data_IF_299012483911
#
_entry.id   IF_299012483911
#
_cell.length_a   1.000
_cell.length_b   1.000
_cell.length_c   1.000
_cell.angle_alpha   90.00
_cell.angle_beta   90.00
_cell.angle_gamma   90.00
#
_symmetry.space_group_name_H-M   'P 1'
#
loop_
_entity.id
_entity.type
_entity.pdbx_description
1 polymer ?
#
# COMPACT_ATOMS: atom_id res chain seq x y z
N UNK A 1 -15.41 -18.40 -34.28
CA UNK A 1 -16.16 -17.59 -34.17
C UNK A 1 -16.06 -17.29 -32.17
N UNK A 2 -16.20 -16.54 -31.72
CA UNK A 2 -16.06 -16.18 -30.27
C UNK A 2 -14.66 -15.73 -29.31
N UNK A 3 -14.29 -14.58 -30.48
CA UNK A 3 -13.55 -13.55 -29.50
C UNK A 3 -13.93 -12.64 -28.52
N UNK A 4 -13.28 -13.22 -27.06
CA UNK A 4 -13.50 -12.19 -25.63
C UNK A 4 -12.28 -11.36 -25.99
N UNK A 5 -13.12 -10.20 -25.98
CA UNK A 5 -11.90 -8.62 -25.91
C UNK A 5 -12.34 -8.26 -24.58
N UNK A 6 -11.09 -8.16 -24.01
CA UNK A 6 -10.70 -7.75 -22.58
C UNK A 6 -9.61 -6.99 -22.79
N UNK A 7 -9.93 -5.89 -23.69
CA UNK A 7 -8.95 -4.75 -24.17
C UNK A 7 -9.77 -3.70 -23.50
N UNK A 8 -8.73 -2.61 -23.16
CA UNK A 8 -9.04 -0.89 -22.92
C UNK A 8 -10.05 -0.37 -21.41
N UNK A 9 -9.45 -0.86 -20.32
CA UNK A 9 -9.89 0.57 -19.67
C UNK A 9 -8.11 0.90 -18.13
N UNK A 10 -7.40 0.66 -19.10
CA UNK A 10 -6.33 1.55 -18.51
C UNK A 10 -5.37 2.36 -19.10
N UNK A 11 -6.05 3.55 -19.68
CA UNK A 11 -5.22 4.09 -20.53
C UNK A 11 -6.06 5.93 -20.67
N UNK A 12 -5.68 6.63 -19.41
CA UNK A 12 -5.75 7.85 -18.96
C UNK A 12 -5.42 8.60 -17.63
N UNK A 13 -4.25 8.43 -17.93
CA UNK A 13 -3.40 9.89 -16.81
C UNK A 13 -1.90 10.12 -17.61
N UNK A 14 -2.28 10.78 -18.68
CA UNK A 14 -0.77 11.22 -19.24
C UNK A 14 -1.19 12.94 -19.93
N UNK A 15 -0.29 13.46 -19.01
CA UNK A 15 -0.07 14.77 -19.58
C UNK A 15 -1.13 15.74 -18.62
N UNK A 16 -0.71 16.56 -17.43
CA UNK A 16 -1.18 17.61 -16.78
C UNK A 16 -0.24 18.59 -16.27
N UNK A 17 1.06 19.02 -17.01
CA UNK A 17 1.83 19.90 -16.30
C UNK A 17 1.43 21.18 -16.98
N UNK A 18 1.48 22.19 -15.85
CA UNK A 18 1.79 24.00 -16.21
C UNK A 18 0.56 24.81 -16.21
N UNK A 19 0.65 25.22 -15.06
CA UNK A 19 0.37 27.26 -14.92
C UNK A 19 -0.48 27.64 -13.53
N UNK A 20 -0.04 28.11 -12.89
CA UNK A 20 0.06 29.49 -11.75
C UNK A 20 -1.46 29.45 -11.26
N UNK A 21 -2.08 29.58 -9.93
CA UNK A 21 -1.21 31.25 -8.75
C UNK A 21 -1.59 30.42 -7.33
N UNK A 22 -0.43 31.14 -7.06
CA UNK A 22 -0.63 31.24 -5.40
C UNK A 22 -1.84 32.15 -5.05
N UNK A 23 -2.86 32.55 -5.18
CA UNK A 23 -3.87 33.35 -4.76
C UNK A 23 -4.31 33.01 -3.07
N UNK A 24 -3.52 33.55 -2.35
CA UNK A 24 -3.50 33.66 -0.97
C UNK A 24 -4.62 35.15 -0.93
N UNK A 25 -5.81 34.90 -1.39
CA UNK A 25 -6.90 36.26 -1.30
C UNK A 25 -6.81 36.52 -0.12
N UNK A 26 -6.91 37.61 0.35
CA UNK A 26 -6.35 38.53 1.96
C UNK A 26 -8.03 37.79 2.55
N UNK A 27 -8.02 37.07 3.48
CA UNK A 27 -9.14 37.29 4.70
C UNK A 27 -9.55 38.55 4.69
N UNK A 28 -10.83 39.01 4.59
CA UNK A 28 -12.00 40.13 4.59
C UNK A 28 -11.62 40.39 6.37
N UNK A 29 -11.24 41.24 6.90
CA UNK A 29 -11.45 41.53 8.48
C UNK A 29 -12.52 41.41 8.96
N UNK A 30 -12.94 40.81 10.03
CA UNK A 30 -13.67 41.30 11.09
C UNK A 30 -15.37 41.00 10.61
N UNK A 31 -15.66 39.38 10.79
CA UNK A 31 -17.30 39.41 10.68
C UNK A 31 -17.89 40.10 11.83
N UNK A 32 -18.11 41.48 12.56
CA UNK A 32 -18.91 41.99 13.54
C UNK A 32 -19.85 40.86 14.09
N UNK A 33 -19.95 40.12 15.00
CA UNK A 33 -21.09 39.56 15.47
C UNK A 33 -21.96 39.96 16.08
N UNK A 34 -22.41 41.29 15.96
CA UNK A 34 -22.74 42.06 16.94
C UNK A 34 -24.33 42.50 15.84
N UNK A 35 -25.15 41.95 15.50
CA UNK A 35 -26.48 42.06 15.42
C UNK A 35 -27.57 41.30 16.20
N UNK A 36 -28.37 42.31 16.97
CA UNK A 36 -29.10 42.31 17.83
C UNK A 36 -30.15 41.06 18.79
N UNK A 37 -29.70 41.05 19.65
CA UNK A 37 -30.73 40.32 20.69
C UNK A 37 -32.01 40.81 20.19
N UNK A 38 -33.37 40.02 20.05
CA UNK A 38 -34.28 40.28 20.47
C UNK A 38 -34.80 39.49 21.65
N UNK A 39 -34.95 39.85 23.10
CA UNK A 39 -35.45 39.55 24.22
C UNK A 39 -36.51 38.75 23.82
N UNK A 40 -36.49 37.41 23.87
CA UNK A 40 -37.39 36.15 23.92
C UNK A 40 -37.08 35.76 25.06
N UNK A 41 -37.44 35.54 26.00
CA UNK A 41 -37.48 34.63 27.44
C UNK A 41 -38.26 33.42 26.90
N UNK A 42 -37.65 32.60 25.97
CA UNK A 42 -38.08 31.36 25.94
C UNK A 42 -37.40 29.94 26.76
N UNK A 43 -37.91 29.90 28.40
CA UNK A 43 -37.59 28.95 29.20
C UNK A 43 -37.50 27.37 28.71
N UNK A 44 -36.50 26.50 27.89
CA UNK A 44 -36.67 25.74 27.39
C UNK A 44 -37.10 24.34 28.79
N UNK A 45 -38.78 23.95 28.57
CA UNK A 45 -38.41 22.78 29.22
C UNK A 45 -37.66 21.46 29.10
N UNK A 46 -37.05 21.32 30.09
CA UNK A 46 -36.15 20.07 29.84
C UNK A 46 -36.91 18.78 30.24
N UNK A 47 -37.24 17.78 28.70
CA UNK A 47 -37.62 16.62 29.05
C UNK A 47 -36.48 15.52 30.01
N UNK A 48 -37.28 15.15 30.77
CA UNK A 48 -35.71 14.64 31.90
C UNK A 48 -35.45 12.93 31.53
N UNK A 49 -35.25 13.24 30.35
CA UNK A 49 -34.24 11.77 29.75
C UNK A 49 -33.74 11.98 28.45
N UNK A 50 -32.51 13.02 28.58
CA UNK A 50 -31.85 13.22 27.90
C UNK A 50 -30.31 11.91 27.71
N UNK A 51 -29.63 11.70 26.96
CA UNK A 51 -28.27 10.84 27.32
C UNK A 51 -27.18 12.27 27.76
N UNK A 52 -26.30 11.60 29.25
CA UNK A 52 -25.77 12.05 30.15
C UNK A 52 -24.73 13.10 29.99
N UNK A 53 -24.74 14.11 29.75
CA UNK A 53 -23.60 15.04 29.38
C UNK A 53 -22.68 14.93 29.85
N UNK A 54 -21.49 14.80 28.62
CA UNK A 54 -20.29 13.49 29.30
C UNK A 54 -19.77 14.45 30.35
N UNK A 55 -19.00 14.23 31.24
CA UNK A 55 -18.02 14.86 32.50
C UNK A 55 -17.30 15.87 31.63
N UNK A 56 -16.83 17.05 32.11
CA UNK A 56 -16.03 17.75 31.96
C UNK A 56 -14.42 17.31 31.18
N UNK A 57 -14.39 15.95 32.40
CA UNK A 57 -12.96 15.05 31.78
C UNK A 57 -12.90 14.87 31.22
N UNK A 58 -14.25 13.81 30.68
CA UNK A 58 -13.82 13.52 28.83
C UNK A 58 -14.08 14.29 27.82
N UNK A 59 -14.05 15.58 27.99
CA UNK A 59 -13.61 16.58 26.92
C UNK A 59 -12.74 16.72 26.82
N UNK A 60 -12.28 17.34 28.06
CA UNK A 60 -10.56 17.32 27.92
C UNK A 60 -9.70 16.18 27.68
N UNK A 61 -10.53 14.98 28.14
CA UNK A 61 -9.42 14.22 26.84
C UNK A 61 -10.07 13.85 25.37
N UNK A 62 -10.31 14.52 25.46
CA UNK A 62 -11.03 14.57 23.90
C UNK A 62 -10.48 15.66 23.23
N UNK A 63 -10.05 16.35 23.82
CA UNK A 63 -9.13 17.79 23.18
C UNK A 63 -7.57 17.75 23.72
N UNK A 64 -7.62 16.37 23.91
CA UNK A 64 -5.43 15.98 24.48
C UNK A 64 -5.21 16.15 22.54
N UNK A 65 -4.31 16.83 22.05
CA UNK A 65 -3.67 16.37 20.38
C UNK A 65 -3.06 14.65 20.72
N UNK A 66 -3.65 13.82 19.67
CA UNK A 66 -2.47 12.66 19.84
C UNK A 66 -0.73 13.25 20.08
N UNK A 67 -0.19 12.32 20.32
CA UNK A 67 0.68 12.41 20.91
C UNK A 67 1.73 12.46 19.83
N UNK A 68 2.45 13.40 19.01
CA UNK A 68 3.12 13.55 17.91
C UNK A 68 4.24 12.98 18.23
N UNK A 69 4.68 12.41 19.43
CA UNK A 69 6.13 11.93 19.12
C UNK A 69 6.63 10.55 18.50
N UNK A 70 6.03 9.91 18.25
CA UNK A 70 6.16 8.33 17.47
C UNK A 70 5.16 8.67 16.44
N UNK A 71 4.34 9.54 15.64
CA UNK A 71 3.59 9.82 14.26
C UNK A 71 4.99 10.56 13.77
N UNK A 72 5.97 11.63 14.87
CA UNK A 72 6.65 11.99 13.75
C UNK A 72 8.24 11.39 13.49
N UNK A 73 8.43 10.30 14.60
CA UNK A 73 9.49 9.49 14.03
C UNK A 73 8.74 8.39 13.11
N UNK A 74 7.74 8.05 12.67
CA UNK A 74 7.64 7.38 11.79
C UNK A 74 7.59 7.94 10.38
N UNK A 75 6.90 9.62 10.50
CA UNK A 75 6.69 10.09 9.15
C UNK A 75 8.38 10.33 8.76
N UNK A 76 9.09 11.06 9.99
CA UNK A 76 10.63 11.39 9.39
C UNK A 76 11.06 9.81 8.79
N UNK A 77 10.78 8.35 9.10
CA UNK A 77 11.18 7.21 8.56
C UNK A 77 10.96 6.77 7.04
N UNK A 78 9.49 7.39 6.82
CA UNK A 78 8.66 7.04 5.48
C UNK A 78 9.50 8.11 5.03
N UNK A 79 10.16 9.18 5.09
CA UNK A 79 10.42 10.26 4.26
C UNK A 79 11.58 9.47 3.85
N UNK A 80 12.72 9.22 4.87
CA UNK A 80 14.07 8.65 4.28
C UNK A 80 13.67 7.97 3.38
N UNK A 81 13.28 6.92 3.31
CA UNK A 81 12.88 5.81 2.72
C UNK A 81 12.19 6.48 1.04
N UNK A 82 11.24 7.45 1.47
CA UNK A 82 11.18 7.71 -0.11
C UNK A 82 12.30 8.73 -1.22
N UNK A 83 12.96 9.36 0.06
CA UNK A 83 14.47 9.96 -0.51
C UNK A 83 15.11 8.99 -0.86
N UNK A 84 15.60 8.13 -0.14
CA UNK A 84 16.59 7.00 -0.53
C UNK A 84 16.11 6.35 -1.78
N UNK A 85 15.11 5.78 -1.92
CA UNK A 85 14.28 4.97 -3.32
C UNK A 85 14.46 6.13 -4.46
N UNK A 86 13.88 7.50 -4.13
CA UNK A 86 14.26 8.41 -5.26
C UNK A 86 15.86 8.75 -6.03
N UNK A 87 17.07 8.60 -4.78
CA UNK A 87 17.93 8.61 -4.83
C UNK A 87 18.60 7.49 -5.90
N UNK A 88 18.29 6.64 -5.30
CA UNK A 88 18.21 5.53 -6.16
C UNK A 88 18.49 4.65 -7.40
N UNK A 89 16.66 5.31 -7.63
CA UNK A 89 15.94 5.20 -9.00
C UNK A 89 16.70 6.13 -10.04
N UNK A 90 17.28 6.95 -9.38
CA UNK A 90 17.57 8.54 -10.52
C UNK A 90 19.68 7.68 -10.52
N UNK A 91 19.95 6.98 -10.03
CA UNK A 91 21.40 6.59 -10.33
C UNK A 91 21.32 5.98 -11.74
N UNK A 92 22.78 6.39 -12.40
CA UNK A 92 22.90 5.62 -14.20
C UNK A 92 22.80 4.50 -13.67
N UNK A 93 23.89 4.05 -12.93
CA UNK A 93 24.39 2.28 -13.10
C UNK A 93 22.79 1.75 -12.74
N UNK A 94 21.62 1.89 -11.51
CA UNK A 94 20.44 1.58 -11.61
C UNK A 94 19.70 1.45 -12.52
N UNK A 95 19.43 2.55 -13.51
CA UNK A 95 18.87 2.48 -14.64
C UNK A 95 19.32 1.72 -16.16
N UNK A 96 20.64 1.74 -16.01
CA UNK A 96 21.51 0.98 -17.18
C UNK A 96 21.66 -0.46 -16.96
N UNK A 97 21.26 -1.00 -15.34
CA UNK A 97 21.16 -2.60 -14.90
C UNK A 97 19.71 -3.21 -15.11
N UNK A 98 18.89 -1.87 -14.99
CA UNK A 98 17.25 -2.50 -15.74
C UNK A 98 17.05 -2.60 -16.64
N UNK A 99 17.63 -1.30 -17.29
CA UNK A 99 17.16 -1.54 -18.91
C UNK A 99 18.32 -2.64 -19.42
N UNK A 100 19.16 -3.23 -19.06
CA UNK A 100 19.73 -4.02 -19.26
C UNK A 100 19.64 -5.57 -19.12
N UNK A 101 18.41 -5.93 -17.76
CA UNK A 101 18.02 -6.41 -17.42
C UNK A 101 16.94 -6.71 -18.14
N UNK A 102 15.22 -5.66 -18.69
CA UNK A 102 14.72 -5.45 -19.43
C UNK A 102 15.23 -5.63 -20.97
N UNK A 103 15.82 -5.66 -21.82
CA UNK A 103 16.37 -6.39 -22.89
C UNK A 103 16.79 -7.95 -23.25
N UNK A 104 16.63 -8.50 -22.18
CA UNK A 104 16.75 -10.00 -22.35
C UNK A 104 16.20 -10.69 -23.23
N UNK A 105 16.61 -11.57 -23.71
CA UNK A 105 15.76 -12.49 -25.08
C UNK A 105 14.95 -12.83 -24.39
N UNK A 106 15.72 -13.74 -23.28
CA UNK A 106 14.84 -15.20 -22.60
C UNK A 106 14.60 -14.73 -21.40
N UNK A 107 14.04 -15.65 -21.17
CA UNK A 107 13.66 -15.43 -19.48
C UNK A 107 14.62 -15.97 -18.55
N UNK A 108 15.20 -16.65 -19.18
CA UNK A 108 16.76 -17.28 -18.00
C UNK A 108 17.54 -16.37 -17.54
N UNK A 109 17.84 -15.63 -19.18
CA UNK A 109 18.62 -14.59 -18.87
C UNK A 109 18.45 -13.25 -18.64
N UNK A 110 16.57 -12.99 -18.31
CA UNK A 110 16.17 -11.82 -17.62
C UNK A 110 16.34 -12.11 -15.95
N UNK A 111 15.83 -13.05 -15.81
CA UNK A 111 16.00 -14.28 -14.68
C UNK A 111 17.51 -12.98 -13.81
N UNK A 112 18.36 -13.60 -14.57
CA UNK A 112 20.13 -13.92 -13.71
C UNK A 112 20.29 -11.80 -13.92
N UNK A 113 20.10 -11.76 -15.15
CA UNK A 113 20.03 -9.94 -14.88
C UNK A 113 19.20 -9.16 -14.26
N UNK A 114 18.16 -9.69 -13.64
CA UNK A 114 17.22 -9.54 -12.69
C UNK A 114 18.15 -9.23 -11.49
N UNK A 115 18.64 -10.63 -10.72
CA UNK A 115 19.33 -10.82 -10.17
C UNK A 115 20.57 -9.89 -9.91
N UNK A 116 21.40 -9.78 -10.74
CA UNK A 116 22.09 -8.56 -10.81
C UNK A 116 21.95 -7.22 -10.63
N UNK A 117 20.88 -6.56 -11.55
CA UNK A 117 19.95 -5.25 -11.26
C UNK A 117 19.72 -5.34 -9.39
N UNK A 118 18.91 -6.23 -8.65
CA UNK A 118 19.03 -6.01 -7.53
C UNK A 118 19.83 -5.90 -6.53
N UNK A 119 21.18 -6.66 -7.30
CA UNK A 119 22.20 -6.56 -6.31
C UNK A 119 23.11 -5.05 -6.29
N UNK A 120 23.17 -4.87 -7.43
CA UNK A 120 23.48 -3.57 -7.44
C UNK A 120 22.29 -2.56 -7.50
N UNK A 121 21.53 -2.65 -7.20
CA UNK A 121 19.78 -1.73 -6.64
C UNK A 121 19.93 -1.69 -4.92
N UNK A 122 20.62 -2.73 -4.65
CA UNK A 122 19.99 -2.73 -3.18
C UNK A 122 21.68 -2.66 -2.64
N UNK A 123 22.98 -2.42 -3.51
CA UNK A 123 24.39 -2.07 -2.95
C UNK A 123 24.35 -0.58 -2.80
N UNK A 124 23.95 0.09 -3.83
CA UNK A 124 23.65 1.22 -4.18
C UNK A 124 22.56 2.20 -3.31
N UNK A 125 21.72 1.02 -2.80
CA UNK A 125 20.51 2.16 -1.62
C UNK A 125 21.03 1.65 -0.49
N UNK A 126 21.96 0.63 0.15
CA UNK A 126 22.82 0.68 1.27
C UNK A 126 23.96 1.56 1.55
N UNK A 127 24.42 1.62 0.63
CA UNK A 127 25.58 2.65 0.52
C UNK A 127 25.03 4.06 0.84
N UNK A 128 23.99 4.95 0.13
CA UNK A 128 23.30 5.90 0.58
C UNK A 128 22.84 6.45 1.98
N UNK A 129 22.37 5.07 2.34
CA UNK A 129 22.18 5.34 3.84
C UNK A 129 23.09 5.31 5.38
N UNK A 130 23.25 5.49 6.25
CA UNK A 130 23.64 5.52 7.28
C UNK A 130 22.75 5.02 8.67
N UNK A 131 21.74 4.71 8.37
CA UNK A 131 20.93 3.67 9.31
C UNK A 131 20.74 2.54 9.54
N UNK A 132 21.21 2.03 10.33
CA UNK A 132 21.67 0.73 10.81
C UNK A 132 20.73 -0.60 10.34
N UNK A 133 19.53 -0.21 10.85
CA UNK A 133 17.88 -0.57 10.82
C UNK A 133 17.18 -0.89 9.22
N UNK A 134 17.56 0.52 8.21
CA UNK A 134 17.22 0.76 7.17
C UNK A 134 17.91 -0.36 6.19
N UNK A 135 19.59 -0.59 6.22
CA UNK A 135 20.57 -1.42 5.67
C UNK A 135 20.19 -2.93 6.03
N UNK A 136 19.40 -3.32 7.68
CA UNK A 136 18.79 -4.63 7.90
C UNK A 136 17.50 -4.71 6.73
N UNK A 137 16.53 -4.29 6.85
CA UNK A 137 15.85 -4.71 6.42
C UNK A 137 16.06 -4.17 4.48
N UNK A 138 16.66 -3.45 4.27
CA UNK A 138 17.09 -3.53 2.66
C UNK A 138 18.38 -5.19 2.37
N UNK A 139 18.65 -5.35 3.12
CA UNK A 139 18.88 -7.10 2.92
C UNK A 139 17.64 -8.32 2.76
N UNK A 140 16.73 -7.93 3.61
CA UNK A 140 15.33 -8.95 3.59
C UNK A 140 14.65 -8.57 2.24
N UNK A 141 14.60 -7.49 2.19
CA UNK A 141 13.98 -7.16 0.96
C UNK A 141 14.76 -7.55 -0.49
N UNK A 142 16.08 -7.56 -0.30
CA UNK A 142 16.85 -8.19 -1.31
C UNK A 142 16.95 -9.55 -1.44
N UNK A 143 17.13 -10.32 -0.95
CA UNK A 143 16.95 -11.76 -0.52
C UNK A 143 15.59 -12.09 -0.62
N UNK A 144 14.17 -10.96 -0.26
CA UNK A 144 12.79 -11.34 -1.01
C UNK A 144 12.75 -11.19 -2.35
N UNK A 145 13.11 -9.96 -2.99
CA UNK A 145 13.40 -10.13 -4.44
C UNK A 145 14.14 -11.20 -5.41
N UNK A 146 15.30 -11.13 -4.71
CA UNK A 146 15.82 -12.72 -5.33
C UNK A 146 15.36 -14.21 -5.12
N UNK A 147 14.44 -14.40 -4.14
CA UNK A 147 13.70 -15.70 -3.87
C UNK A 147 12.35 -15.51 -4.99
N UNK A 148 11.69 -14.44 -5.24
CA UNK A 148 10.63 -14.13 -5.92
C UNK A 148 11.03 -14.37 -7.37
N UNK A 149 12.33 -14.42 -7.93
CA UNK A 149 12.88 -14.91 -9.02
C UNK A 149 13.34 -16.21 -8.97
N UNK A 150 13.15 -17.15 -8.45
CA UNK A 150 12.94 -18.50 -8.49
C UNK A 150 12.11 -18.93 -9.41
N UNK A 151 12.23 -20.06 -9.94
CA UNK A 151 11.00 -20.79 -11.15
C UNK A 151 10.70 -21.77 -10.12
N UNK A 152 9.51 -22.07 -9.65
CA UNK A 152 8.83 -23.30 -8.89
C UNK A 152 9.32 -24.79 -9.99
N UNK A 153 9.98 -25.76 -9.46
CA UNK A 153 10.25 -26.92 -10.55
C UNK A 153 9.19 -27.75 -10.67
N UNK A 154 9.01 -27.04 -12.29
CA UNK A 154 8.07 -27.57 -12.55
C UNK A 154 8.02 -29.02 -13.33
N UNK A 155 9.16 -29.86 -13.26
CA UNK A 155 9.71 -31.66 -13.68
C UNK A 155 9.57 -31.87 -12.10
N UNK A 156 9.56 -33.00 -12.01
CA UNK A 156 9.73 -34.15 -10.55
C UNK A 156 11.48 -34.07 -10.70
N UNK A 157 12.03 -34.28 -9.57
CA UNK A 157 13.25 -34.68 -9.31
C UNK A 157 13.37 -35.99 -10.01
N UNK A 158 14.63 -36.41 -10.91
CA UNK A 158 14.92 -37.35 -11.39
C UNK A 158 14.79 -38.41 -10.21
N UNK A 159 13.51 -39.32 -10.56
CA UNK A 159 13.83 -40.52 -9.57
C UNK A 159 15.08 -41.01 -9.86
N UNK A 160 15.41 -41.70 -8.42
CA UNK A 160 16.86 -42.63 -8.69
C UNK A 160 16.74 -43.44 -9.30
N UNK A 161 17.35 -44.22 -9.93
CA UNK A 161 17.09 -45.47 -10.96
C UNK A 161 16.65 -46.97 -9.38
N UNK A 162 15.50 -47.13 -10.02
CA UNK A 162 15.31 -48.18 -8.88
C UNK A 162 13.98 -47.92 -7.93
N UNK A 163 13.74 -46.51 -8.01
CA UNK A 163 12.70 -45.88 -7.12
C UNK A 163 11.05 -45.82 -8.21
N UNK A 164 9.89 -46.78 -7.50
CA UNK A 164 8.87 -47.06 -8.49
C UNK A 164 7.63 -45.95 -7.77
N UNK A 165 7.63 -45.04 -8.91
CA UNK A 165 6.64 -43.86 -8.38
C UNK A 165 5.40 -44.57 -7.58
N UNK A 166 5.23 -44.58 -6.16
CA UNK A 166 3.82 -45.07 -5.51
C UNK A 166 2.98 -43.99 -5.87
N UNK A 167 1.74 -44.43 -6.56
CA UNK A 167 0.93 -43.29 -6.68
C UNK A 167 0.03 -42.82 -5.03
N UNK A 168 0.65 -41.45 -4.79
CA UNK A 168 0.02 -41.02 -3.64
C UNK A 168 -1.55 -40.91 -3.74
N UNK A 169 -2.54 -41.49 -3.68
CA UNK A 169 -3.96 -41.17 -3.63
C UNK A 169 -4.42 -39.82 -3.38
N UNK A 170 -5.20 -39.48 -4.39
CA UNK A 170 -5.46 -37.76 -4.26
C UNK A 170 -6.48 -38.03 -3.42
N UNK A 171 -7.02 -36.50 -3.01
CA UNK A 171 -7.59 -36.32 -1.62
C UNK A 171 -9.24 -36.46 -2.78
N UNK A 172 -9.60 -37.45 -1.83
CA UNK A 172 -11.18 -37.65 -2.04
C UNK A 172 -11.80 -35.86 -2.08
N UNK A 173 -12.43 -35.84 -3.02
CA UNK A 173 -13.55 -34.67 -3.13
C UNK A 173 -14.58 -34.80 -2.11
N UNK A 174 -15.03 -34.28 -1.24
CA UNK A 174 -16.47 -34.28 -0.67
C UNK A 174 -17.00 -33.29 -1.01
N UNK A 175 -17.92 -33.56 -1.93
CA UNK A 175 -19.28 -33.81 -2.58
C UNK A 175 -19.45 -32.16 -1.76
N UNK A 176 -20.06 -30.99 -1.76
CA UNK A 176 -20.93 -30.09 -0.60
C UNK A 176 -22.19 -30.35 -1.56
N UNK A 177 -23.30 -30.78 -0.88
CA UNK A 177 -24.19 -30.83 -0.90
C UNK A 177 -24.77 -30.10 0.16
N UNK A 178 -25.47 -29.29 -0.15
CA UNK A 178 -26.06 -28.41 0.55
C UNK A 178 -26.77 -27.03 -0.71
N UNK A 179 -28.63 -27.90 -0.84
CA UNK A 179 -29.29 -26.96 -1.68
C UNK A 179 -29.63 -26.11 -0.66
N UNK A 180 -29.62 -24.35 -1.10
CA UNK A 180 -30.47 -23.45 -0.15
C UNK A 180 -31.96 -23.42 -0.52
N UNK A 181 -32.75 -24.12 0.52
CA UNK A 181 -33.77 -24.17 0.00
C UNK A 181 -34.37 -22.56 0.21
N UNK A 182 -35.09 -21.95 -0.72
CA UNK A 182 -35.48 -20.41 -0.79
C UNK A 182 -37.02 -20.78 0.23
N UNK A 183 -36.99 -20.42 1.29
CA UNK A 183 -38.12 -20.15 1.95
C UNK A 183 -38.96 -19.10 1.02
N UNK A 184 -40.06 -18.86 0.39
CA UNK A 184 -41.62 -18.05 0.10
C UNK A 184 -42.03 -17.59 1.24
N UNK A 185 -41.59 -16.14 1.76
CA UNK A 185 -42.48 -16.09 2.78
C UNK A 185 -43.20 -15.12 1.76
N UNK A 186 -44.74 -15.67 1.77
CA UNK A 186 -45.88 -14.99 1.64
C UNK A 186 -46.21 -13.57 2.29
N UNK A 187 -46.73 -12.81 1.75
CA UNK A 187 -47.41 -11.41 2.52
C UNK A 187 -48.98 -11.53 2.77
#
# INVERSE_FOLDING_TARGET
MGTKTYGLIILGMVLGAVLIICAQEAAPPSVDLYEALPDATVTPTVPPNGPELPELKQLDATFKPPNLGADAEGTKLRVEWRQLRNRTVNDPQVQAAKAYALSARTDLEKRDRLREYYSIYYQRMSALTTNAEIKLSLESFKVSHQNALAQPRVRPSPIPEGATPTPTAAPRHKKAGQKHHKVKITK
#
